data_IF_385438870705
#
_entry.id   IF_385438870705
#
_cell.length_a   1.000
_cell.length_b   1.000
_cell.length_c   1.000
_cell.angle_alpha   90.00
_cell.angle_beta   90.00
_cell.angle_gamma   90.00
#
_symmetry.space_group_name_H-M   'P 1'
#
loop_
_entity.id
_entity.type
_entity.pdbx_description
1 polymer ?
#
# COMPACT_ATOMS: atom_id res chain seq x y z
N UNK A 1 -18.42 3.23 29.15
CA UNK A 1 -18.78 2.57 28.16
C UNK A 1 -18.61 3.47 26.72
N UNK A 2 -19.20 4.36 26.40
CA UNK A 2 -19.14 5.21 25.27
C UNK A 2 -17.43 5.70 25.22
N UNK A 3 -16.71 6.04 26.83
CA UNK A 3 -15.41 6.76 26.44
C UNK A 3 -14.52 5.46 26.03
N UNK A 4 -14.62 4.34 26.70
CA UNK A 4 -13.97 3.34 26.03
C UNK A 4 -14.04 2.72 24.78
N UNK A 5 -15.65 3.00 24.47
CA UNK A 5 -15.14 2.45 22.98
C UNK A 5 -14.65 3.50 21.47
N UNK A 6 -14.45 5.33 21.77
CA UNK A 6 -13.79 6.18 21.60
C UNK A 6 -12.85 5.82 21.57
N UNK A 7 -11.57 5.37 23.17
CA UNK A 7 -10.30 5.26 22.90
C UNK A 7 -10.16 3.67 22.40
N UNK A 8 -10.77 2.60 21.98
CA UNK A 8 -10.22 1.48 21.60
C UNK A 8 -10.67 1.63 19.56
N UNK A 9 -11.43 2.91 19.70
CA UNK A 9 -11.32 3.16 17.99
C UNK A 9 -10.19 3.98 17.94
N UNK A 10 -9.84 4.73 18.24
CA UNK A 10 -9.08 5.92 17.97
C UNK A 10 -7.09 4.85 18.17
N UNK A 11 -7.38 3.52 19.26
CA UNK A 11 -6.51 2.70 19.36
C UNK A 11 -6.29 2.25 17.71
N UNK A 12 -7.50 1.62 17.01
CA UNK A 12 -7.32 0.61 16.16
C UNK A 12 -7.19 1.88 14.80
N UNK A 13 -7.47 2.91 14.98
CA UNK A 13 -7.00 4.25 14.26
C UNK A 13 -5.27 4.50 13.76
N UNK A 14 -4.81 4.23 15.17
CA UNK A 14 -3.20 4.21 15.24
C UNK A 14 -2.49 3.26 14.47
N UNK A 15 -2.96 2.09 14.99
CA UNK A 15 -2.39 0.87 14.54
C UNK A 15 -2.02 0.72 12.90
N UNK A 16 -3.66 0.81 12.38
CA UNK A 16 -3.40 1.32 11.14
C UNK A 16 -2.31 2.07 9.86
N UNK A 17 -2.66 3.47 10.60
CA UNK A 17 -1.64 4.55 10.42
C UNK A 17 -0.02 3.75 11.02
N UNK A 18 0.15 2.82 11.74
CA UNK A 18 1.45 2.27 12.25
C UNK A 18 2.24 1.52 10.94
N UNK A 19 0.98 0.74 10.67
CA UNK A 19 1.05 -0.38 9.36
C UNK A 19 1.06 0.20 8.02
N UNK A 20 0.41 1.42 8.05
CA UNK A 20 0.92 2.34 7.01
C UNK A 20 2.45 2.88 6.75
N UNK A 21 2.57 3.09 7.52
CA UNK A 21 4.02 3.69 8.16
C UNK A 21 5.54 2.72 7.92
N UNK A 22 4.98 1.38 8.57
CA UNK A 22 6.15 0.39 8.08
C UNK A 22 6.16 -0.11 6.45
N UNK A 23 4.91 -0.39 5.66
CA UNK A 23 4.76 0.15 4.53
C UNK A 23 5.60 0.96 3.74
N UNK A 24 5.70 2.27 3.88
CA UNK A 24 6.68 3.27 3.37
C UNK A 24 7.76 2.99 3.67
N UNK A 25 8.35 2.54 5.00
CA UNK A 25 9.62 2.74 5.16
C UNK A 25 10.10 1.32 4.35
N UNK A 26 9.60 -0.09 4.48
CA UNK A 26 9.86 -1.06 3.98
C UNK A 26 10.33 -0.43 2.37
N UNK A 27 9.29 -0.31 1.70
CA UNK A 27 9.42 0.49 0.21
C UNK A 27 10.32 1.26 -0.07
N UNK A 28 10.54 2.34 1.01
CA UNK A 28 11.55 3.53 0.59
C UNK A 28 12.97 2.59 0.88
N UNK A 29 13.18 1.50 1.60
CA UNK A 29 14.42 0.72 2.15
C UNK A 29 14.80 0.16 0.53
N UNK A 30 13.64 -0.12 -0.28
CA UNK A 30 14.15 -1.10 -1.28
C UNK A 30 14.61 0.13 -2.77
N UNK A 31 14.84 1.35 -2.32
CA UNK A 31 15.49 2.39 -3.77
C UNK A 31 16.79 2.13 -3.61
N UNK A 32 17.60 2.14 -2.55
CA UNK A 32 19.10 1.69 -2.67
C UNK A 32 19.93 0.21 -3.18
N UNK A 33 18.93 -0.67 -3.31
CA UNK A 33 19.10 -1.78 -3.79
C UNK A 33 20.19 -2.55 -2.89
N UNK A 34 21.03 -2.09 -1.95
CA UNK A 34 21.60 -2.67 -0.98
C UNK A 34 20.67 -4.10 -0.11
N UNK A 35 21.86 -4.96 0.08
CA UNK A 35 21.04 -5.74 0.85
C UNK A 35 20.64 -5.79 2.14
N UNK A 36 21.47 -5.09 2.96
CA UNK A 36 21.20 -4.59 4.51
C UNK A 36 19.70 -4.03 4.53
N UNK A 37 19.48 -3.05 3.74
CA UNK A 37 18.49 -2.64 3.39
C UNK A 37 16.92 -3.22 2.87
N UNK A 38 16.93 -3.77 1.67
CA UNK A 38 16.23 -5.74 1.43
C UNK A 38 16.32 -6.23 2.93
N UNK A 39 17.48 -6.19 3.86
CA UNK A 39 16.69 -7.35 5.09
C UNK A 39 15.95 -6.64 6.15
N UNK A 40 16.48 -5.47 6.27
CA UNK A 40 15.73 -4.54 7.01
C UNK A 40 14.36 -4.43 6.56
N UNK A 41 14.49 -4.20 5.41
CA UNK A 41 12.41 -4.12 4.64
C UNK A 41 12.06 -5.48 5.06
N UNK A 42 12.34 -6.41 4.94
CA UNK A 42 11.63 -7.71 5.06
C UNK A 42 11.51 -8.02 6.60
N UNK A 43 12.37 -7.18 7.57
CA UNK A 43 11.92 -7.10 9.04
C UNK A 43 11.15 -6.61 9.26
N UNK A 44 10.65 -5.13 8.73
CA UNK A 44 9.96 -4.35 8.77
C UNK A 44 8.27 -4.83 8.38
N UNK A 45 8.29 -5.73 7.45
CA UNK A 45 7.28 -7.08 6.68
C UNK A 45 6.91 -7.64 8.13
N UNK A 46 7.44 -8.48 8.28
CA UNK A 46 7.51 -9.43 9.27
C UNK A 46 6.30 -8.71 11.22
N UNK A 47 7.04 -7.75 11.03
CA UNK A 47 6.45 -6.87 11.68
C UNK A 47 5.01 -6.24 11.94
N UNK A 48 4.51 -6.58 10.29
CA UNK A 48 3.31 -6.27 10.19
C UNK A 48 2.28 -7.47 10.32
N UNK A 49 3.00 -8.29 10.38
CA UNK A 49 1.58 -9.75 10.83
C UNK A 49 1.32 -9.64 12.40
N UNK A 50 2.54 -8.90 12.94
CA UNK A 50 1.68 -8.74 14.43
C UNK A 50 0.99 -7.92 14.46
N UNK A 51 0.63 -6.46 13.58
CA UNK A 51 0.13 -5.44 14.02
C UNK A 51 -1.32 -5.38 13.50
N UNK A 52 -1.12 -6.61 12.04
CA UNK A 52 -2.37 -7.15 11.94
C UNK A 52 -3.48 -7.87 13.02
N UNK A 53 -2.77 -8.84 13.40
CA UNK A 53 -3.32 -9.45 14.48
C UNK A 53 -4.08 -9.09 15.68
N UNK A 54 -2.82 -7.87 15.94
CA UNK A 54 -3.82 -6.72 16.94
C UNK A 54 -4.89 -5.99 16.32
N UNK A 55 -4.93 -5.59 15.06
CA UNK A 55 -6.06 -4.66 14.86
C UNK A 55 -7.17 -5.37 14.61
N UNK A 56 -7.01 -6.85 13.67
CA UNK A 56 -8.02 -7.49 13.66
C UNK A 56 -8.84 -8.13 15.22
N UNK A 57 -7.94 -8.41 16.48
CA UNK A 57 -8.50 -8.85 17.17
C UNK A 57 -9.09 -7.23 18.44
N UNK A 58 -8.56 -6.24 17.63
CA UNK A 58 -9.18 -4.88 18.68
C UNK A 58 -10.77 -4.43 18.00
N UNK A 59 -10.77 -5.04 16.73
CA UNK A 59 -12.09 -5.09 15.72
C UNK A 59 -12.87 -5.82 16.21
N UNK A 60 -12.64 -7.06 16.82
CA UNK A 60 -13.46 -7.96 16.80
C UNK A 60 -14.23 -7.94 18.13
N UNK A 61 -13.24 -6.97 19.16
CA UNK A 61 -13.76 -7.31 20.47
C UNK A 61 -14.63 -5.95 20.46
N UNK A 62 -14.32 -4.71 19.56
CA UNK A 62 -15.17 -3.90 19.58
C UNK A 62 -16.47 -4.12 19.07
N UNK A 63 -16.71 -4.99 18.04
CA UNK A 63 -18.15 -5.35 17.70
C UNK A 63 -18.82 -5.97 18.41
N UNK A 64 -18.12 -6.72 19.29
CA UNK A 64 -18.39 -8.11 20.39
C UNK A 64 -18.67 -7.24 21.60
N UNK A 65 -18.45 -6.49 22.10
CA UNK A 65 -18.36 -6.12 23.23
C UNK A 65 -19.15 -4.61 23.45
N UNK A 66 -19.09 -4.25 22.14
CA UNK A 66 -19.84 -3.10 22.11
C UNK A 66 -20.75 -2.08 21.40
N UNK A 67 -21.25 -3.41 20.40
CA UNK A 67 -22.44 -3.23 19.74
C UNK A 67 -22.25 -2.34 18.90
N UNK A 68 -21.29 -1.50 17.93
CA UNK A 68 -21.30 -0.36 17.18
C UNK A 68 -22.54 -0.57 16.11
N UNK A 69 -23.17 0.58 15.81
CA UNK A 69 -23.99 1.36 15.00
C UNK A 69 -23.71 2.30 14.19
N UNK A 70 -24.81 2.25 13.00
CA UNK A 70 -24.51 3.34 12.16
C UNK A 70 -22.76 3.62 11.47
N UNK A 71 -22.35 4.63 11.78
CA UNK A 71 -21.00 5.40 11.62
C UNK A 71 -19.82 4.68 12.47
N UNK A 72 -20.40 4.43 13.68
CA UNK A 72 -19.24 3.71 14.23
C UNK A 72 -19.43 2.07 13.99
N UNK A 73 -20.07 1.56 13.51
CA UNK A 73 -19.84 -0.23 12.60
C UNK A 73 -19.33 0.26 11.19
N UNK A 74 -19.43 1.27 10.70
CA UNK A 74 -19.12 1.37 9.64
C UNK A 74 -17.61 1.65 9.77
N UNK A 75 -16.87 2.10 10.45
CA UNK A 75 -15.67 2.83 10.68
C UNK A 75 -14.93 0.93 11.35
N UNK A 76 -15.51 0.18 11.93
CA UNK A 76 -14.92 -0.89 12.73
C UNK A 76 -14.49 -1.70 11.18
N UNK A 77 -16.15 -1.97 10.34
CA UNK A 77 -15.87 -2.61 9.55
C UNK A 77 -14.82 -1.96 8.34
N UNK A 78 -14.97 -0.98 7.86
CA UNK A 78 -13.81 -0.63 7.30
C UNK A 78 -12.43 -0.70 7.65
N UNK A 79 -12.54 -0.49 8.52
CA UNK A 79 -10.86 -0.89 9.60
C UNK A 79 -10.25 -2.23 8.71
N UNK A 80 -10.91 -3.11 9.01
CA UNK A 80 -10.45 -4.46 8.98
C UNK A 80 -10.48 -4.55 7.74
N UNK A 81 -11.09 -3.93 6.75
CA UNK A 81 -10.67 -4.33 5.11
C UNK A 81 -9.65 -3.63 4.82
N UNK A 82 -8.82 -1.97 5.39
CA UNK A 82 -8.22 -1.23 5.48
C UNK A 82 -6.94 -2.62 5.98
N UNK A 83 -6.74 -3.21 6.94
CA UNK A 83 -5.92 -4.31 7.93
C UNK A 83 -5.85 -4.75 6.78
N UNK A 84 -6.03 -5.37 5.81
CA UNK A 84 -6.22 -6.63 4.96
C UNK A 84 -5.36 -6.00 3.66
N UNK A 85 -5.43 -4.19 3.52
CA UNK A 85 -4.98 -4.30 2.19
C UNK A 85 -3.62 -3.49 2.39
N UNK A 86 -3.33 -3.45 3.76
CA UNK A 86 -1.98 -2.76 4.12
C UNK A 86 -1.32 -3.59 4.39
N UNK A 87 -1.85 -5.06 5.01
CA UNK A 87 -0.96 -6.34 5.31
C UNK A 87 -0.42 -6.85 3.93
N UNK A 88 -1.12 -6.29 2.83
CA UNK A 88 -1.10 -6.95 1.38
C UNK A 88 0.25 -6.12 0.87
N UNK A 89 0.11 -4.57 0.89
CA UNK A 89 1.00 -4.10 0.68
C UNK A 89 2.58 -4.23 1.01
N UNK A 90 2.47 -4.57 2.04
CA UNK A 90 3.98 -5.12 3.26
C UNK A 90 4.38 -6.64 2.30
N UNK A 91 3.65 -7.04 1.95
CA UNK A 91 3.46 -9.07 1.42
C UNK A 91 4.33 -8.17 -0.06
N UNK A 92 3.56 -7.12 -0.84
CA UNK A 92 4.25 -6.92 -1.67
C UNK A 92 5.96 -6.39 -2.10
N UNK A 93 5.89 -5.66 -0.98
CA UNK A 93 6.97 -4.94 -0.38
C UNK A 93 8.43 -6.48 -0.20
N UNK A 94 7.80 -7.22 0.14
CA UNK A 94 8.78 -8.32 0.90
C UNK A 94 8.82 -8.77 -0.48
N UNK A 95 8.21 -9.30 -1.26
CA UNK A 95 8.34 -9.84 -2.57
C UNK A 95 9.25 -9.46 -3.44
N UNK A 96 9.65 -8.07 -3.46
CA UNK A 96 10.44 -7.16 -4.28
C UNK A 96 11.58 -7.28 -3.17
N UNK A 97 11.91 -7.30 -2.23
CA UNK A 97 12.94 -7.31 -1.50
C UNK A 97 13.49 -8.78 -2.03
N UNK A 98 12.95 -9.75 -1.73
CA UNK A 98 12.99 -11.14 -1.89
C UNK A 98 14.34 -11.11 -3.70
N UNK A 99 13.36 -10.25 -4.66
CA UNK A 99 14.12 -10.49 -5.83
C UNK A 99 15.48 -10.10 -5.25
N UNK A 100 15.93 -8.74 -5.37
CA UNK A 100 16.75 -8.45 -5.02
C UNK A 100 17.74 -9.22 -4.01
N UNK A 101 17.53 -10.05 -2.90
CA UNK A 101 18.34 -10.52 -1.95
C UNK A 101 18.67 -12.08 -2.72
N UNK A 102 18.17 -12.34 -3.95
CA UNK A 102 18.05 -13.79 -4.31
C UNK A 102 19.09 -13.45 -5.75
N UNK A 103 19.21 -12.56 -5.79
CA UNK A 103 20.23 -11.50 -7.51
C UNK A 103 21.02 -11.58 -6.14
N UNK A 104 21.75 -11.02 -5.25
CA UNK A 104 23.10 -10.52 -4.52
C UNK A 104 24.40 -11.20 -5.00
N UNK A 105 25.36 -11.44 -5.10
CA UNK A 105 25.48 -9.76 -5.42
C UNK A 105 25.80 -9.44 -6.59
N UNK A 106 24.90 -10.13 -7.43
CA UNK A 106 24.80 -9.17 -8.64
C UNK A 106 23.13 -8.68 -8.71
N UNK A 107 23.13 -7.33 -9.56
CA UNK A 107 21.90 -6.36 -9.36
C UNK A 107 20.64 -7.05 -9.87
N UNK A 108 19.44 -7.06 -10.07
CA UNK A 108 18.44 -7.70 -10.42
C UNK A 108 18.09 -6.52 -11.23
N UNK A 109 18.41 -5.78 -11.59
CA UNK A 109 17.85 -5.50 -12.47
C UNK A 109 19.19 -4.59 -13.48
N UNK A 110 18.67 -4.66 -14.84
CA UNK A 110 19.63 -4.43 -15.89
C UNK A 110 20.05 -2.90 -15.60
N UNK A 111 20.87 -2.53 -15.89
CA UNK A 111 21.40 -0.99 -16.01
C UNK A 111 20.74 0.06 -16.85
N UNK A 112 20.30 -0.57 -18.15
CA UNK A 112 18.84 0.16 -18.88
C UNK A 112 17.62 0.33 -18.11
N UNK A 113 16.81 -0.52 -17.33
CA UNK A 113 15.79 -0.33 -16.80
C UNK A 113 16.10 0.07 -15.72
N UNK A 114 17.37 0.45 -14.67
CA UNK A 114 17.38 0.89 -13.29
C UNK A 114 16.41 2.25 -13.19
N UNK A 115 16.54 3.08 -14.45
CA UNK A 115 16.15 4.32 -14.37
C UNK A 115 14.52 4.17 -14.23
N UNK A 116 13.73 3.61 -14.84
CA UNK A 116 12.11 3.24 -14.85
C UNK A 116 11.79 2.52 -13.33
N UNK A 117 12.42 1.64 -12.54
CA UNK A 117 12.13 0.96 -11.81
C UNK A 117 12.20 1.76 -10.67
N UNK A 118 13.43 3.08 -10.24
CA UNK A 118 13.70 3.53 -9.48
C UNK A 118 12.74 4.43 -9.60
N UNK A 119 11.99 5.42 -10.86
CA UNK A 119 10.70 5.92 -10.77
C UNK A 119 9.33 5.58 -10.26
N UNK A 120 9.38 3.84 -10.53
CA UNK A 120 8.42 3.07 -9.78
C UNK A 120 8.48 3.09 -8.50
N UNK A 121 9.63 2.84 -7.70
CA UNK A 121 9.59 2.93 -6.00
C UNK A 121 9.78 3.84 -5.69
N UNK A 122 9.69 5.18 -6.49
CA UNK A 122 9.31 6.38 -5.52
C UNK A 122 8.24 6.93 -5.96
N UNK A 123 7.25 6.51 -7.03
CA UNK A 123 5.79 6.54 -6.98
C UNK A 123 5.16 5.89 -5.48
N UNK A 124 5.62 4.29 -5.38
CA UNK A 124 5.17 3.61 -4.43
C UNK A 124 5.57 4.03 -2.82
N UNK A 125 6.77 4.69 -2.70
CA UNK A 125 6.63 5.25 -1.39
C UNK A 125 5.93 6.79 -1.33
N UNK A 126 6.19 7.56 -2.78
CA UNK A 126 4.85 9.08 -1.99
C UNK A 126 3.70 8.26 -2.06
N UNK A 127 2.90 7.32 -2.98
CA UNK A 127 1.53 6.78 -2.70
C UNK A 127 1.29 6.34 -0.81
N UNK A 128 2.53 5.41 -0.41
CA UNK A 128 2.45 4.92 0.76
C UNK A 128 2.10 5.88 1.56
N UNK A 129 3.25 6.95 1.07
CA UNK A 129 3.19 8.52 2.25
C UNK A 129 2.21 9.04 2.32
N UNK A 130 1.21 9.44 1.48
CA UNK A 130 -0.28 9.88 1.20
C UNK A 130 -0.83 9.15 1.33
N UNK A 131 -0.94 7.58 1.61
CA UNK A 131 -2.06 6.79 2.38
C UNK A 131 -2.09 6.79 3.98
N UNK A 132 -0.57 7.07 4.30
CA UNK A 132 -0.61 7.44 5.49
C UNK A 132 -1.10 8.66 6.51
N UNK A 133 -1.12 9.43 5.35
CA UNK A 133 -1.49 11.11 5.22
C UNK A 133 -3.02 10.80 5.40
N UNK A 134 -3.79 10.31 4.30
CA UNK A 134 -5.02 10.22 4.62
C UNK A 134 -5.91 9.22 5.59
N UNK A 135 -5.07 8.61 5.98
CA UNK A 135 -5.43 7.55 6.97
C UNK A 135 -5.81 8.15 8.43
N UNK A 136 -4.64 9.46 8.94
CA UNK A 136 -4.45 9.87 9.48
C UNK A 136 -5.24 11.23 9.77
N UNK A 137 -5.64 11.79 8.55
CA UNK A 137 -7.02 13.00 8.24
C UNK A 137 -7.95 12.48 8.22
N UNK A 138 -8.05 11.04 7.53
CA UNK A 138 -9.69 10.97 7.28
C UNK A 138 -9.68 12.26 6.38
N UNK A 139 -9.36 12.57 5.43
CA UNK A 139 -9.95 13.77 4.37
C UNK A 139 -10.14 12.98 3.21
N UNK A 140 -11.21 12.96 2.78
CA UNK A 140 -11.58 12.48 1.11
C UNK A 140 -11.26 13.03 0.15
N UNK A 141 -11.05 14.37 0.05
CA UNK A 141 -9.99 14.61 -1.18
C UNK A 141 -9.15 14.45 -1.09
N UNK A 142 -7.82 14.75 -0.31
CA UNK A 142 -6.93 13.65 -0.54
C UNK A 142 -6.70 12.22 -0.61
N UNK A 143 -7.69 11.55 -0.24
CA UNK A 143 -8.25 10.40 -0.45
C UNK A 143 -8.22 10.00 -2.05
N UNK A 144 -9.16 11.07 -2.55
CA UNK A 144 -9.77 10.79 -4.11
C UNK A 144 -8.50 11.03 -5.13
N UNK A 145 -7.43 11.61 -4.74
CA UNK A 145 -5.92 11.77 -5.66
C UNK A 145 -5.26 10.25 -5.74
N UNK A 146 -5.29 9.54 -5.92
CA UNK A 146 -5.08 8.25 -5.51
C UNK A 146 -5.04 7.40 -6.57
N UNK A 147 -5.90 7.97 -7.25
CA UNK A 147 -6.62 7.33 -8.86
C UNK A 147 -5.82 7.93 -10.21
N UNK A 148 -5.65 8.88 -9.78
CA UNK A 148 -4.77 10.02 -10.58
C UNK A 148 -2.76 9.41 -10.50
N UNK A 149 -2.80 9.20 -8.96
CA UNK A 149 -1.36 8.97 -8.80
C UNK A 149 -1.41 7.36 -9.52
N UNK A 150 -2.12 6.40 -9.59
CA UNK A 150 -2.15 4.91 -10.07
C UNK A 150 -1.74 5.46 -11.57
N UNK A 151 -2.44 6.02 -12.48
CA UNK A 151 -2.38 6.65 -13.71
C UNK A 151 -1.03 6.76 -13.97
N UNK A 152 0.26 7.13 -12.96
CA UNK A 152 1.51 7.08 -13.02
C UNK A 152 1.94 5.86 -12.92
N UNK A 153 1.86 5.19 -11.94
CA UNK A 153 2.25 3.80 -11.76
C UNK A 153 2.08 2.79 -12.92
N UNK A 154 0.84 3.05 -13.93
CA UNK A 154 0.61 2.33 -14.83
C UNK A 154 1.45 2.75 -15.92
N UNK A 155 1.58 3.74 -15.89
CA UNK A 155 2.29 4.94 -17.43
C UNK A 155 4.04 3.80 -17.16
N UNK A 156 4.16 3.90 -15.66
CA UNK A 156 5.32 3.30 -15.86
C UNK A 156 6.01 1.76 -16.08
N UNK A 157 4.60 1.13 -15.66
CA UNK A 157 4.93 -0.13 -15.70
C UNK A 157 4.71 -0.59 -17.04
N UNK A 158 3.69 0.09 -17.93
CA UNK A 158 3.83 -0.05 -19.55
C UNK A 158 5.47 0.28 -20.17
N UNK A 159 6.03 1.48 -19.60
CA UNK A 159 7.21 1.45 -19.69
C UNK A 159 8.38 0.50 -19.56
N UNK A 160 8.16 -0.45 -18.16
CA UNK A 160 8.76 -1.40 -18.32
C UNK A 160 8.87 -2.50 -18.99
N UNK A 161 7.57 -2.90 -19.19
CA UNK A 161 7.38 -3.69 -20.03
C UNK A 161 7.85 -3.78 -21.39
N UNK A 162 7.84 -2.72 -22.30
CA UNK A 162 8.19 -2.36 -23.62
C UNK A 162 9.87 -2.21 -23.34
N UNK A 163 10.04 -1.74 -22.40
CA UNK A 163 11.72 -2.06 -22.16
C UNK A 163 12.32 -3.42 -22.26
N UNK A 164 11.40 -4.41 -21.36
CA UNK A 164 11.81 -6.00 -21.33
C UNK A 164 11.71 -6.88 -22.63
N UNK A 165 10.51 -5.98 -23.48
CA UNK A 165 10.55 -6.65 -24.58
C UNK A 165 11.77 -6.02 -25.77
N UNK A 166 11.81 -4.74 -25.46
CA UNK A 166 13.23 -4.07 -26.46
C UNK A 166 14.45 -4.91 -25.83
N UNK A 167 14.59 -5.18 -24.94
CA UNK A 167 16.45 -6.39 -24.37
C UNK A 167 16.41 -7.14 -25.41
N UNK A 168 16.28 -7.54 -26.70
CA UNK A 168 17.16 -8.40 -27.40
C UNK A 168 17.64 -9.56 -26.85
N UNK A 169 17.32 -9.97 -26.23
CA UNK A 169 18.38 -11.15 -25.09
C UNK A 169 19.39 -10.83 -24.98
N UNK A 170 19.61 -9.94 -24.29
CA UNK A 170 20.73 -9.40 -23.39
C UNK A 170 20.53 -9.69 -22.31
N UNK A 171 19.48 -9.56 -21.47
CA UNK A 171 19.29 -10.66 -20.10
C UNK A 171 19.02 -12.01 -20.20
N UNK A 172 19.15 -12.87 -18.92
CA UNK A 172 18.85 -14.00 -18.61
C UNK A 172 17.14 -13.94 -18.55
N UNK A 173 16.57 -15.42 -19.19
CA UNK A 173 15.18 -15.39 -18.85
C UNK A 173 15.01 -15.00 -17.34
N UNK A 174 15.85 -15.61 -16.50
CA UNK A 174 15.70 -15.79 -14.82
C UNK A 174 15.55 -13.92 -15.00
N UNK A 175 16.47 -13.12 -15.28
CA UNK A 175 16.32 -11.79 -15.04
C UNK A 175 15.20 -10.48 -15.92
N UNK A 176 14.43 -11.49 -17.17
CA UNK A 176 13.93 -11.05 -17.44
C UNK A 176 12.02 -11.15 -16.53
N UNK A 177 12.03 -12.25 -16.21
CA UNK A 177 11.19 -13.04 -15.29
C UNK A 177 11.25 -12.04 -14.10
N UNK A 178 12.22 -11.48 -13.52
CA UNK A 178 12.44 -10.81 -11.95
C UNK A 178 11.85 -9.42 -12.18
N UNK A 179 12.47 -8.78 -13.35
CA UNK A 179 11.98 -7.53 -13.29
C UNK A 179 10.52 -7.42 -13.98
N UNK A 180 9.97 -8.16 -14.45
CA UNK A 180 8.49 -8.72 -15.07
C UNK A 180 7.48 -8.58 -13.64
N UNK A 181 7.91 -8.86 -12.66
CA UNK A 181 7.25 -9.12 -11.47
C UNK A 181 7.74 -8.34 -10.35
N UNK A 182 8.68 -7.58 -10.68
CA UNK A 182 9.19 -5.98 -9.84
C UNK A 182 8.40 -5.48 -10.33
N UNK A 183 7.57 -5.18 -11.74
CA UNK A 183 7.19 -4.09 -12.21
C UNK A 183 4.87 -5.00 -11.65
N UNK A 184 5.29 -5.98 -11.57
CA UNK A 184 3.49 -6.21 -11.46
C UNK A 184 3.48 -6.17 -9.81
N UNK A 185 4.40 -6.09 -8.84
CA UNK A 185 4.69 -6.10 -7.41
C UNK A 185 4.13 -4.48 -7.26
N UNK A 186 5.38 -3.58 -8.05
CA UNK A 186 4.55 -2.18 -7.88
C UNK A 186 3.55 -1.69 -8.53
N UNK A 187 2.90 -2.20 -9.71
CA UNK A 187 1.97 -2.14 -10.06
C UNK A 187 0.69 -2.50 -8.74
N UNK A 188 0.69 -3.80 -8.11
CA UNK A 188 0.09 -3.84 -7.47
C UNK A 188 -0.18 -3.14 -5.82
N UNK A 189 0.79 -2.71 -5.55
CA UNK A 189 1.01 -1.81 -4.17
C UNK A 189 0.72 -0.73 -4.31
N UNK A 190 0.37 -0.02 -5.70
CA UNK A 190 -0.18 1.12 -6.26
C UNK A 190 -1.79 0.62 -6.12
N UNK A 191 -2.00 -0.20 -6.70
CA UNK A 191 -3.36 -0.58 -6.79
C UNK A 191 -4.71 -0.60 -5.38
N UNK A 192 -3.35 -1.54 -4.56
CA UNK A 192 -3.91 -1.30 -2.81
C UNK A 192 -3.49 -0.08 -2.16
N UNK A 193 -2.94 0.79 -2.49
CA UNK A 193 -3.18 2.06 -2.34
C UNK A 193 -4.70 2.89 -2.23
N UNK A 194 -4.54 2.54 -3.99
CA UNK A 194 -6.04 3.42 -4.24
C UNK A 194 -6.90 2.69 -3.62
N UNK A 195 -7.04 1.43 -2.87
CA UNK A 195 -7.86 0.90 -2.26
C UNK A 195 -8.16 1.64 -1.13
N UNK A 196 -6.41 1.86 -0.29
CA UNK A 196 -7.04 2.54 0.93
C UNK A 196 -7.61 4.25 0.81
N UNK A 197 -7.49 4.29 0.05
CA UNK A 197 -8.39 5.80 -0.27
C UNK A 197 -9.50 5.62 -0.63
N UNK A 198 -9.97 4.75 -0.96
CA UNK A 198 -11.62 4.43 -1.71
C UNK A 198 -12.32 3.90 -0.26
N UNK A 199 -11.89 3.33 0.52
CA UNK A 199 -12.06 2.79 1.80
C UNK A 199 -12.10 4.19 2.58
N UNK A 200 -10.99 4.71 2.89
CA UNK A 200 -11.52 6.34 4.06
C UNK A 200 -12.46 7.28 3.01
N UNK A 201 -12.62 7.18 2.27
CA UNK A 201 -13.71 7.97 1.81
C UNK A 201 -15.01 7.49 2.13
N UNK A 202 -15.25 5.94 2.34
CA UNK A 202 -16.57 5.28 2.25
C UNK A 202 -16.41 5.72 4.07
N UNK A 203 -15.27 5.43 4.53
CA UNK A 203 -15.13 5.51 6.26
C UNK A 203 -15.95 7.00 6.58
N UNK A 204 -15.62 7.84 6.00
CA UNK A 204 -15.24 9.48 6.37
C UNK A 204 -17.05 10.32 5.89
N UNK A 205 -17.33 9.59 4.86
CA UNK A 205 -18.53 10.03 4.53
C UNK A 205 -19.79 8.90 4.40
N UNK A 206 -19.44 7.71 4.22
CA UNK A 206 -20.52 6.98 4.03
C UNK A 206 -21.01 5.98 2.68
N UNK A 207 -20.17 7.28 1.48
CA UNK A 207 -20.51 6.91 0.26
C UNK A 207 -19.45 6.35 -0.56
N UNK A 208 -19.87 5.73 -1.56
CA UNK A 208 -18.81 5.02 -2.31
C UNK A 208 -18.18 6.47 -3.04
N UNK A 209 -16.67 5.83 -3.53
CA UNK A 209 -15.91 6.96 -3.83
C UNK A 209 -16.73 7.84 -5.36
N UNK A 210 -17.72 6.86 -5.95
CA UNK A 210 -18.44 7.44 -7.27
C UNK A 210 -19.27 8.31 -7.04
N UNK A 211 -20.34 7.75 -5.50
CA UNK A 211 -21.15 8.97 -5.06
C UNK A 211 -20.74 10.35 -4.59
N UNK A 212 -19.06 9.96 -4.07
CA UNK A 212 -19.13 10.99 -3.13
C UNK A 212 -18.63 12.26 -4.49
N UNK A 213 -17.73 11.46 -5.37
CA UNK A 213 -17.71 12.33 -6.30
C UNK A 213 -18.86 13.11 -7.16
N UNK A 214 -19.84 11.90 -7.63
CA UNK A 214 -20.95 12.76 -8.04
C UNK A 214 -21.64 14.12 -7.32
N UNK A 215 -21.77 13.49 -5.79
CA UNK A 215 -22.78 14.77 -5.05
C UNK A 215 -21.55 15.91 -5.17
N UNK A 216 -20.45 16.05 -5.32
CA UNK A 216 -19.69 17.54 -5.63
C UNK A 216 -19.79 17.85 -6.81
N UNK A 217 -19.72 17.70 -7.32
CA UNK A 217 -19.79 17.78 -9.36
C UNK A 217 -21.81 18.81 -9.49
N UNK A 218 -22.59 18.13 -8.09
CA UNK A 218 -24.18 18.75 -8.52
C UNK A 218 -24.73 17.85 -9.47
N UNK A 219 -24.50 16.64 -9.65
CA UNK A 219 -24.88 15.41 -10.50
C UNK A 219 -26.58 14.24 -9.95
N UNK A 220 -26.38 14.81 -8.43
CA UNK A 220 -27.55 14.51 -7.68
C UNK A 220 -28.52 15.09 -7.55
#
# INVERSE_FOLDING_TARGET
MRTRFHEDLEQLANQLHTMCLRDRAATNGLLGADLEQCERAVDICQELDGLRDQCEHTAVALLALQSPVAGELRKVVTAIQLVANLHRMGALTEHIADIARRRHPEPAVPESMRPIVARMGAAAVAMATGAAAVLASGDPDDAAQFEARDDTMDGLHRELLTAVLADDERSSKAVVVDVTLLGRYYERFADHTVEVGRRTIFMATGCTPEEWAAARHGEL
#
